data_IF_676179567409
#
_entry.id   IF_676179567409
#
_cell.length_a   1.000
_cell.length_b   1.000
_cell.length_c   1.000
_cell.angle_alpha   90.00
_cell.angle_beta   90.00
_cell.angle_gamma   90.00
#
_symmetry.space_group_name_H-M   'P 1'
#
loop_
_entity.id
_entity.type
_entity.pdbx_description
1 polymer ?
#
# COMPACT_ATOMS: atom_id res chain seq x y z
N UNK A 1 30.45 -11.29 -28.63
CA UNK A 1 29.11 -11.92 -28.33
C UNK A 1 28.68 -11.83 -27.23
N UNK A 2 29.29 -10.97 -25.85
CA UNK A 2 28.64 -10.84 -24.38
C UNK A 2 27.68 -9.82 -24.83
N UNK A 3 27.69 -8.73 -25.39
CA UNK A 3 26.54 -7.53 -25.53
C UNK A 3 25.72 -7.85 -26.64
N UNK A 4 25.77 -8.88 -27.83
CA UNK A 4 24.45 -9.44 -28.10
C UNK A 4 23.46 -10.03 -27.73
N UNK A 5 24.04 -11.08 -26.64
CA UNK A 5 23.46 -11.65 -25.51
C UNK A 5 22.11 -10.76 -24.85
N UNK A 6 22.72 -9.73 -24.48
CA UNK A 6 22.12 -8.73 -23.79
C UNK A 6 21.08 -8.25 -24.33
N UNK A 7 21.35 -7.36 -25.17
CA UNK A 7 20.09 -7.01 -26.33
C UNK A 7 19.11 -8.02 -26.57
N UNK A 8 19.16 -8.52 -26.65
CA UNK A 8 17.85 -10.31 -26.88
C UNK A 8 17.39 -10.28 -25.77
N UNK A 9 17.62 -10.05 -24.51
CA UNK A 9 16.72 -10.16 -23.27
C UNK A 9 15.94 -8.68 -22.81
N UNK A 10 16.61 -7.78 -23.39
CA UNK A 10 15.65 -6.41 -23.30
C UNK A 10 15.00 -6.49 -24.85
N UNK A 11 14.71 -6.87 -25.57
CA UNK A 11 14.42 -6.84 -27.22
C UNK A 11 13.43 -5.72 -26.95
N UNK A 12 12.37 -5.54 -25.96
CA UNK A 12 11.37 -4.18 -26.10
C UNK A 12 11.93 -3.13 -25.80
N UNK A 13 13.23 -2.98 -24.99
CA UNK A 13 13.68 -1.77 -25.08
C UNK A 13 14.72 -1.20 -25.90
N UNK A 14 15.34 -2.01 -26.43
CA UNK A 14 16.53 -1.86 -27.43
C UNK A 14 15.54 -1.55 -28.69
N UNK A 15 14.38 -1.84 -29.01
CA UNK A 15 13.25 -1.52 -30.53
C UNK A 15 12.97 -0.30 -30.56
N UNK A 16 11.90 -0.07 -29.43
CA UNK A 16 11.34 1.26 -28.88
C UNK A 16 11.58 1.30 -27.78
N UNK A 17 11.97 2.37 -27.41
CA UNK A 17 12.87 3.25 -26.12
C UNK A 17 11.83 3.90 -25.42
N UNK A 18 11.38 4.61 -26.09
CA UNK A 18 10.00 5.72 -25.99
C UNK A 18 9.23 5.09 -25.34
N UNK A 19 8.85 3.96 -26.22
CA UNK A 19 6.97 3.24 -25.95
C UNK A 19 7.54 2.25 -24.82
N UNK A 20 8.52 1.85 -24.69
CA UNK A 20 9.25 1.35 -23.00
C UNK A 20 9.20 2.06 -22.25
N UNK A 21 9.79 3.10 -21.91
CA UNK A 21 9.48 3.84 -20.94
C UNK A 21 7.94 4.67 -21.02
N UNK A 22 7.09 4.81 -21.86
CA UNK A 22 5.81 5.24 -21.56
C UNK A 22 4.88 3.59 -21.25
N UNK A 23 4.97 2.63 -21.85
CA UNK A 23 4.39 1.84 -21.36
C UNK A 23 4.90 1.41 -19.57
N UNK A 24 5.93 1.77 -18.92
CA UNK A 24 6.63 1.62 -17.55
C UNK A 24 5.84 2.56 -16.81
N UNK A 25 5.74 4.15 -17.00
CA UNK A 25 5.09 5.17 -16.89
C UNK A 25 3.20 4.93 -16.57
N UNK A 26 3.15 3.79 -17.51
CA UNK A 26 1.20 4.25 -17.47
C UNK A 26 1.17 2.96 -16.68
N UNK A 27 1.88 1.96 -16.46
CA UNK A 27 1.64 0.73 -15.53
C UNK A 27 1.55 1.36 -14.02
N UNK A 28 2.98 1.80 -13.78
CA UNK A 28 2.56 3.04 -12.33
C UNK A 28 1.74 3.65 -12.06
N UNK A 29 1.22 4.41 -13.33
CA UNK A 29 0.09 5.26 -12.89
C UNK A 29 -1.17 4.61 -12.83
N UNK A 30 -1.15 3.18 -13.71
CA UNK A 30 -2.13 2.60 -13.41
C UNK A 30 -2.76 1.49 -11.80
N UNK A 31 -0.81 1.00 -11.52
CA UNK A 31 -0.93 0.74 -10.28
C UNK A 31 -0.84 1.34 -8.86
N UNK A 32 -0.75 2.83 -9.19
CA UNK A 32 -1.13 4.25 -8.38
C UNK A 32 -2.60 4.38 -8.23
N UNK A 33 -3.50 4.13 -8.94
CA UNK A 33 -4.68 4.58 -8.85
C UNK A 33 -5.54 2.86 -8.29
N UNK A 34 -5.29 2.27 -8.96
CA UNK A 34 -5.77 0.96 -8.33
C UNK A 34 -5.42 0.81 -6.80
N UNK A 35 -3.86 0.96 -6.16
CA UNK A 35 -3.73 0.48 -4.67
C UNK A 35 -3.00 1.10 -4.68
N UNK A 36 -3.30 2.65 -3.94
CA UNK A 36 -2.79 3.47 -3.22
C UNK A 36 -2.10 2.94 -2.02
N UNK A 37 -2.39 2.05 -1.33
CA UNK A 37 -1.79 2.13 -0.14
C UNK A 37 -1.03 0.82 0.24
N UNK A 38 -1.16 -0.46 -0.63
CA UNK A 38 -0.39 -1.61 -0.25
C UNK A 38 1.03 -1.47 -1.11
N UNK A 39 1.32 -0.94 -2.23
CA UNK A 39 2.34 -0.91 -3.28
C UNK A 39 3.10 0.49 -3.44
N UNK A 40 2.72 1.29 -2.50
CA UNK A 40 3.64 2.60 -3.14
C UNK A 40 5.25 2.28 -2.44
N UNK A 41 5.37 1.49 -1.54
CA UNK A 41 6.50 1.47 -1.51
C UNK A 41 7.66 0.55 -2.61
N UNK A 42 7.56 -0.31 -3.17
CA UNK A 42 7.87 -0.99 -3.69
C UNK A 42 7.82 -0.45 -5.36
N UNK A 43 6.89 0.42 -5.25
CA UNK A 43 6.89 1.66 -6.76
C UNK A 43 7.57 2.41 -6.43
N UNK A 44 7.84 3.00 -5.40
CA UNK A 44 8.98 4.20 -4.69
C UNK A 44 10.34 3.66 -5.19
N UNK A 45 10.66 2.38 -4.66
CA UNK A 45 11.68 1.94 -4.82
C UNK A 45 12.45 1.99 -6.11
N UNK A 46 11.26 1.63 -7.15
CA UNK A 46 11.18 0.91 -8.62
C UNK A 46 11.91 2.65 -9.36
N UNK A 47 10.90 3.59 -8.77
CA UNK A 47 10.93 4.76 -9.68
C UNK A 47 12.26 5.80 -8.87
N UNK A 48 12.71 5.68 -7.73
CA UNK A 48 14.11 6.31 -7.51
C UNK A 48 14.97 5.63 -8.31
N UNK A 49 15.31 4.21 -8.55
CA UNK A 49 15.99 3.40 -9.13
C UNK A 49 16.11 3.91 -10.20
N UNK A 50 14.93 4.01 -11.57
CA UNK A 50 14.73 4.26 -12.63
C UNK A 50 15.34 5.58 -12.76
N UNK A 51 14.88 6.21 -12.06
CA UNK A 51 15.39 8.01 -12.14
C UNK A 51 17.15 8.25 -11.57
N UNK A 52 17.72 7.40 -11.16
CA UNK A 52 18.96 6.90 -10.91
C UNK A 52 19.60 6.79 -11.55
N UNK A 53 19.11 5.75 -12.81
CA UNK A 53 20.10 4.97 -13.74
C UNK A 53 19.74 5.22 -14.94
N UNK A 54 18.49 6.16 -15.26
CA UNK A 54 18.51 6.86 -16.86
C UNK A 54 19.45 7.85 -17.14
N UNK A 55 20.34 8.42 -16.41
CA UNK A 55 21.64 9.33 -16.79
C UNK A 55 22.26 8.04 -16.78
N UNK A 56 22.49 7.07 -15.67
CA UNK A 56 23.40 6.45 -16.59
C UNK A 56 23.29 5.83 -18.11
N UNK A 57 22.18 5.39 -18.11
CA UNK A 57 22.32 4.52 -19.35
C UNK A 57 22.55 5.67 -20.59
N UNK A 58 21.72 7.12 -20.27
CA UNK A 58 22.34 8.02 -21.27
C UNK A 58 23.35 7.98 -21.77
N UNK A 59 24.54 8.38 -20.71
CA UNK A 59 26.26 8.10 -20.70
C UNK A 59 26.83 6.88 -21.40
N UNK A 60 26.55 5.26 -21.20
CA UNK A 60 26.71 4.42 -21.37
C UNK A 60 26.37 4.03 -22.86
N UNK A 61 25.50 4.38 -23.18
CA UNK A 61 24.63 3.76 -24.67
C UNK A 61 24.56 4.68 -25.63
N UNK A 62 24.47 6.40 -25.23
CA UNK A 62 24.23 7.53 -26.06
C UNK A 62 22.96 7.72 -26.67
N UNK A 63 21.80 7.34 -25.56
CA UNK A 63 20.55 7.00 -26.18
C UNK A 63 20.34 8.79 -25.63
N UNK A 64 19.52 8.97 -26.49
CA UNK A 64 18.73 10.41 -25.89
C UNK A 64 17.56 9.86 -25.33
N UNK A 65 17.40 9.88 -23.89
CA UNK A 65 15.86 9.69 -23.07
C UNK A 65 15.19 11.13 -22.97
N UNK A 66 14.09 10.97 -23.86
CA UNK A 66 12.95 12.78 -24.03
C UNK A 66 13.12 13.18 -22.33
N UNK A 67 13.57 14.37 -22.55
CA UNK A 67 13.36 14.86 -21.51
C UNK A 67 11.67 15.45 -20.38
N UNK A 68 11.05 14.95 -21.66
CA UNK A 68 9.21 14.86 -21.53
C UNK A 68 9.30 13.40 -20.30
N UNK A 69 9.91 12.30 -20.92
CA UNK A 69 10.52 10.83 -20.03
C UNK A 69 10.84 11.17 -18.67
N UNK A 70 11.84 12.24 -17.80
CA UNK A 70 11.75 12.37 -17.56
C UNK A 70 11.60 13.11 -16.30
N UNK A 71 10.79 14.15 -16.88
CA UNK A 71 9.81 14.35 -16.46
C UNK A 71 8.30 14.50 -15.88
N UNK A 72 7.56 13.68 -16.98
CA UNK A 72 6.76 12.37 -16.21
C UNK A 72 7.00 11.66 -15.45
N UNK A 73 8.34 10.79 -15.32
CA UNK A 73 8.78 9.95 -14.10
C UNK A 73 8.88 11.43 -12.83
N UNK A 74 9.67 12.09 -12.54
CA UNK A 74 9.85 13.04 -11.67
C UNK A 74 8.21 13.38 -11.03
N UNK A 75 7.61 13.81 -11.63
CA UNK A 75 6.30 14.03 -11.39
C UNK A 75 5.49 12.61 -10.63
N UNK A 76 5.71 11.87 -11.72
CA UNK A 76 4.72 10.31 -11.03
C UNK A 76 5.93 10.16 -9.84
N UNK A 77 6.88 10.50 -9.26
CA UNK A 77 7.59 10.10 -8.19
C UNK A 77 6.87 11.00 -7.17
N UNK A 78 7.36 12.44 -7.52
CA UNK A 78 6.27 13.19 -6.32
C UNK A 78 5.33 12.84 -6.55
N UNK A 79 4.53 12.59 -6.91
CA UNK A 79 2.96 12.29 -6.49
C UNK A 79 2.65 10.58 -6.04
N UNK A 80 3.55 9.46 -5.65
CA UNK A 80 3.78 8.71 -5.08
C UNK A 80 4.32 9.34 -3.93
N UNK A 81 5.35 9.76 -4.11
CA UNK A 81 5.82 10.17 -2.30
C UNK A 81 5.17 11.33 -1.79
N UNK A 82 4.54 11.91 -2.08
CA UNK A 82 3.13 12.32 -1.24
C UNK A 82 2.01 11.64 -0.69
N UNK A 83 1.42 10.33 -1.85
CA UNK A 83 0.59 9.23 -1.41
C UNK A 83 0.88 8.67 -0.32
N UNK A 84 2.26 8.30 -0.45
CA UNK A 84 2.90 6.98 0.79
C UNK A 84 3.08 8.07 2.12
N UNK A 85 3.27 9.33 2.14
CA UNK A 85 3.18 9.85 3.20
C UNK A 85 1.85 10.48 3.82
N UNK A 86 0.95 10.74 2.86
CA UNK A 86 -0.57 10.70 3.32
C UNK A 86 -1.02 9.55 4.24
N UNK A 87 -0.79 8.18 3.20
CA UNK A 87 -1.22 6.98 3.82
C UNK A 87 -0.09 6.79 5.31
N UNK A 88 0.76 6.81 5.26
CA UNK A 88 1.48 6.80 6.63
C UNK A 88 1.04 7.65 7.71
N UNK A 89 0.38 8.75 7.25
CA UNK A 89 0.33 9.52 8.34
C UNK A 89 -1.42 9.14 8.72
N UNK A 90 -1.95 9.07 7.76
CA UNK A 90 -3.65 7.98 8.41
C UNK A 90 -3.11 6.55 9.48
N UNK A 91 -2.15 6.11 8.83
CA UNK A 91 -1.64 4.90 9.42
C UNK A 91 -1.35 5.20 10.85
N UNK A 92 -0.77 5.94 11.13
CA UNK A 92 -0.10 6.77 12.70
C UNK A 92 -1.20 7.37 13.23
N UNK A 93 -1.93 8.13 12.37
CA UNK A 93 -3.10 8.86 13.32
C UNK A 93 -4.62 7.31 13.92
N UNK A 94 -4.35 6.31 13.29
CA UNK A 94 -5.01 5.53 13.75
C UNK A 94 -4.41 4.50 14.62
N UNK A 95 -2.80 4.10 14.56
CA UNK A 95 -2.23 3.92 15.71
C UNK A 95 -1.82 4.33 17.34
N UNK A 96 -1.95 5.94 17.32
CA UNK A 96 -1.74 7.18 18.22
C UNK A 96 -3.10 7.13 19.01
N UNK A 97 -4.45 6.71 18.21
CA UNK A 97 -5.15 7.56 18.61
C UNK A 97 -6.27 6.13 19.80
N UNK A 98 -5.95 4.77 19.84
CA UNK A 98 -6.71 4.02 21.52
C UNK A 98 -5.41 3.31 21.63
N UNK A 99 -4.63 3.25 22.79
CA UNK A 99 -4.56 1.74 23.70
C UNK A 99 -5.79 1.42 23.77
N UNK A 100 -6.30 0.65 23.56
CA UNK A 100 -7.77 -0.43 23.24
C UNK A 100 -8.24 -0.69 24.93
N UNK A 101 -7.12 -1.53 25.13
CA UNK A 101 -6.51 -2.08 26.41
C UNK A 101 -7.37 -1.61 27.92
N UNK A 102 -6.89 0.04 27.45
CA UNK A 102 -7.60 0.97 28.66
C UNK A 102 -9.18 1.46 28.87
N UNK A 103 -9.80 1.68 27.56
CA UNK A 103 -11.37 1.99 27.48
C UNK A 103 -12.17 0.78 27.73
N UNK A 104 -13.37 1.12 28.55
CA UNK A 104 -14.24 0.12 28.74
C UNK A 104 -15.03 0.04 27.68
N UNK A 105 -15.47 -1.20 27.25
CA UNK A 105 -16.22 -1.63 25.88
C UNK A 105 -17.85 -0.67 26.52
N UNK A 106 -17.89 -0.01 25.31
CA UNK A 106 -19.35 0.70 25.36
C UNK A 106 -20.94 -0.41 26.06
N UNK A 107 -20.79 -1.25 25.28
CA UNK A 107 -21.70 -2.63 25.21
C UNK A 107 -21.29 -3.94 25.65
N UNK A 108 -21.69 -4.33 26.28
CA UNK A 108 -21.51 -5.80 27.09
C UNK A 108 -21.82 -6.97 25.73
N UNK A 109 -20.79 -8.22 25.24
CA UNK A 109 -20.48 -8.48 24.16
C UNK A 109 -21.40 -9.61 24.27
N UNK A 110 -21.95 -10.08 25.06
CA UNK A 110 -23.01 -11.25 25.27
C UNK A 110 -24.41 -10.76 25.14
N UNK A 111 -24.28 -9.31 24.83
CA UNK A 111 -25.98 -8.59 24.20
C UNK A 111 -25.90 -8.86 22.73
N UNK A 112 -24.68 -8.77 22.32
CA UNK A 112 -24.44 -8.39 20.86
C UNK A 112 -24.89 -9.83 19.71
N UNK A 113 -25.20 -9.42 18.72
CA UNK A 113 -26.07 -10.22 18.11
C UNK A 113 -24.60 -10.71 17.37
N UNK A 114 -24.39 -12.24 17.59
CA UNK A 114 -23.67 -13.02 16.56
C UNK A 114 -23.35 -12.76 15.23
N UNK A 115 -24.90 -12.68 14.20
CA UNK A 115 -24.76 -12.26 12.84
C UNK A 115 -25.02 -10.41 12.76
N UNK A 116 -23.87 -10.06 12.13
CA UNK A 116 -24.08 -8.85 11.77
C UNK A 116 -25.09 -8.21 11.11
N UNK A 117 -25.91 -6.98 11.23
CA UNK A 117 -27.10 -6.40 10.69
C UNK A 117 -26.78 -6.17 9.47
N UNK A 118 -27.89 -6.10 8.29
CA UNK A 118 -27.28 -5.16 6.90
C UNK A 118 -26.54 -4.09 6.69
N UNK A 119 -27.29 -3.25 8.07
CA UNK A 119 -26.72 -1.78 8.48
C UNK A 119 -25.46 -1.77 8.59
N UNK A 120 -24.40 -2.59 9.32
CA UNK A 120 -23.57 -2.55 10.02
C UNK A 120 -22.36 -2.83 8.48
N UNK A 121 -22.95 -3.37 7.87
CA UNK A 121 -22.16 -3.54 6.46
C UNK A 121 -22.20 -2.82 5.39
N UNK A 122 -23.25 -1.76 5.51
CA UNK A 122 -23.24 -0.59 4.46
C UNK A 122 -22.44 0.46 5.14
N UNK A 123 -22.68 0.44 6.60
CA UNK A 123 -22.27 1.68 7.25
C UNK A 123 -20.84 1.94 7.32
N UNK A 124 -20.31 3.11 7.28
CA UNK A 124 -18.92 3.96 7.05
C UNK A 124 -18.49 4.46 8.51
N UNK A 125 -19.16 4.14 10.00
CA UNK A 125 -18.45 4.05 11.07
C UNK A 125 -18.33 2.53 11.97
N UNK A 126 -16.97 3.07 11.76
CA UNK A 126 -15.85 1.14 12.41
C UNK A 126 -16.73 1.12 13.48
N UNK A 127 -16.51 -0.22 13.97
CA UNK A 127 -17.18 -0.70 15.05
C UNK A 127 -15.93 -0.52 16.27
N UNK A 128 -15.90 -0.51 17.47
CA UNK A 128 -15.42 -0.78 18.79
C UNK A 128 -15.00 -1.84 18.63
N UNK A 129 -13.64 -1.97 18.30
CA UNK A 129 -12.45 -3.56 17.97
C UNK A 129 -11.60 -2.87 18.96
N UNK A 130 -10.82 -3.87 19.58
CA UNK A 130 -9.71 -4.23 19.92
C UNK A 130 -8.46 -5.03 19.29
N UNK A 131 -7.29 -4.77 19.60
CA UNK A 131 -6.24 -5.23 18.82
C UNK A 131 -6.11 -6.97 19.17
N UNK A 132 -6.07 -8.20 18.37
CA UNK A 132 -5.61 -9.11 19.12
C UNK A 132 -3.89 -9.21 19.73
N UNK A 133 -4.16 -9.45 20.71
CA UNK A 133 -2.94 -9.45 22.02
C UNK A 133 -2.49 -10.75 21.28
N UNK A 134 -0.99 -10.25 20.84
CA UNK A 134 -0.21 -11.36 20.62
C UNK A 134 1.07 -11.67 21.10
N UNK A 135 1.50 -10.56 22.31
CA UNK A 135 2.04 -10.60 23.29
C UNK A 135 1.38 -9.83 24.14
N UNK A 136 2.02 -11.24 25.14
CA UNK A 136 1.53 -11.23 27.15
C UNK A 136 -0.10 -11.81 27.07
N UNK A 137 -0.26 -11.62 28.48
CA UNK A 137 -1.75 -12.46 28.54
C UNK A 137 -2.96 -11.51 28.51
N UNK A 138 -4.23 -11.77 28.53
CA UNK A 138 -4.88 -10.83 28.28
C UNK A 138 -5.40 -10.51 29.93
N UNK A 139 -5.88 -9.56 30.52
CA UNK A 139 -6.27 -9.35 31.15
C UNK A 139 -7.31 -9.97 32.52
N UNK A 140 -8.16 -10.69 31.94
CA UNK A 140 -9.34 -11.63 32.24
C UNK A 140 -9.79 -12.47 31.45
N UNK A 141 -10.63 -13.92 31.22
CA UNK A 141 -11.16 -14.46 30.52
C UNK A 141 -12.64 -13.09 30.07
N UNK A 142 -13.11 -12.59 30.58
CA UNK A 142 -14.14 -11.75 30.40
C UNK A 142 -12.95 -11.57 28.92
N UNK A 143 -12.00 -9.98 29.30
CA UNK A 143 -11.46 -9.45 28.28
C UNK A 143 -10.63 -10.05 27.07
N UNK A 144 -10.66 -11.57 27.17
CA UNK A 144 -10.14 -12.53 25.68
C UNK A 144 -11.73 -12.66 25.00
N UNK A 145 -12.52 -13.10 26.07
CA UNK A 145 -14.06 -13.06 25.06
C UNK A 145 -14.40 -12.05 24.37
N UNK A 146 -14.43 -10.91 25.03
CA UNK A 146 -14.57 -9.80 24.37
C UNK A 146 -13.71 -9.23 22.89
N UNK A 147 -12.67 -9.26 23.03
CA UNK A 147 -11.89 -9.11 22.13
C UNK A 147 -12.24 -10.04 21.28
N UNK A 148 -11.95 -11.42 21.14
CA UNK A 148 -12.45 -12.32 20.11
C UNK A 148 -13.17 -12.46 19.75
N UNK A 149 -14.44 -12.02 20.41
CA UNK A 149 -15.72 -11.67 19.92
C UNK A 149 -15.93 -10.90 19.26
N UNK A 150 -15.63 -9.52 19.24
CA UNK A 150 -15.48 -8.26 18.32
C UNK A 150 -14.64 -8.43 17.32
N UNK A 151 -13.66 -9.30 17.38
CA UNK A 151 -12.44 -9.37 15.93
C UNK A 151 -13.12 -10.68 15.21
N UNK A 152 -14.13 -11.91 15.72
CA UNK A 152 -14.76 -12.46 14.81
C UNK A 152 -15.86 -11.85 14.20
N UNK A 153 -16.62 -10.83 14.36
CA UNK A 153 -17.41 -10.18 14.17
C UNK A 153 -17.16 -9.42 13.00
N UNK A 154 -16.07 -8.70 13.23
CA UNK A 154 -15.60 -8.08 12.11
C UNK A 154 -15.35 -8.87 10.90
N UNK A 155 -14.11 -10.12 10.64
CA UNK A 155 -13.71 -10.76 9.78
C UNK A 155 -15.42 -11.07 9.36
N UNK A 156 -16.62 -11.04 9.96
CA UNK A 156 -17.92 -11.67 9.22
C UNK A 156 -18.55 -10.59 8.62
N UNK A 157 -18.20 -8.93 9.00
CA UNK A 157 -18.99 -7.72 7.99
C UNK A 157 -17.85 -7.76 6.95
N UNK A 158 -16.77 -7.87 6.92
CA UNK A 158 -15.46 -7.13 5.94
C UNK A 158 -14.32 -8.58 5.83
N UNK A 159 -14.66 -9.78 5.34
CA UNK A 159 -13.81 -11.00 4.82
C UNK A 159 -12.48 -10.43 3.94
#
# INVERSE_FOLDING_TARGET
>A
MYNEKRKKCNSYFWKDQGGFWNNVINISRNISNVIPTTSCESMLKILKAMKLYMPMIEIHHSINISDEIKANVGSLLDTVEKTSVEVERKYQLKEVSFEPDELEPPNNFREINVYPSAIEVTSPESPFLRPNVIKGPYQSVNHYLDVQFRLLREDFVSP
#
